data_IF_393440175063
#
_entry.id   IF_393440175063
#
_cell.length_a   1.000
_cell.length_b   1.000
_cell.length_c   1.000
_cell.angle_alpha   90.00
_cell.angle_beta   90.00
_cell.angle_gamma   90.00
#
_symmetry.space_group_name_H-M   'P 1'
#
loop_
_entity.id
_entity.type
_entity.pdbx_description
1 polymer ?
#
# COMPACT_ATOMS: atom_id res chain seq x y z
N UNK A 1 -16.42 -63.25 -54.07
CA UNK A 1 -18.07 -62.89 -54.08
C UNK A 1 -18.31 -61.00 -53.27
N UNK A 2 -17.98 -60.20 -53.70
CA UNK A 2 -18.69 -59.27 -54.58
C UNK A 2 -19.62 -58.60 -53.42
N UNK A 3 -19.79 -57.63 -53.28
CA UNK A 3 -19.46 -56.19 -54.01
C UNK A 3 -18.86 -54.79 -53.21
N UNK A 4 -18.63 -53.96 -53.73
CA UNK A 4 -18.28 -52.80 -53.18
C UNK A 4 -19.78 -51.92 -53.89
N UNK A 5 -20.10 -50.83 -52.83
CA UNK A 5 -20.82 -50.05 -53.69
C UNK A 5 -20.99 -48.23 -53.13
N UNK A 6 -20.11 -47.27 -53.51
CA UNK A 6 -20.20 -46.11 -53.23
C UNK A 6 -21.51 -45.46 -53.30
N UNK A 7 -21.78 -44.43 -51.77
CA UNK A 7 -22.41 -43.22 -52.56
C UNK A 7 -21.96 -42.07 -51.75
N UNK A 8 -21.43 -40.97 -52.63
CA UNK A 8 -21.72 -39.96 -51.95
C UNK A 8 -22.72 -38.73 -52.18
N UNK A 9 -22.61 -37.56 -52.10
CA UNK A 9 -23.28 -36.14 -52.08
C UNK A 9 -23.81 -35.94 -50.75
N UNK A 10 -22.68 -35.07 -50.22
CA UNK A 10 -22.57 -33.53 -49.86
C UNK A 10 -23.84 -32.64 -49.15
N UNK A 11 -23.79 -31.56 -48.51
CA UNK A 11 -24.39 -30.35 -47.92
C UNK A 11 -25.37 -30.33 -47.10
N UNK A 12 -24.70 -30.02 -46.05
CA UNK A 12 -25.69 -28.34 -45.33
C UNK A 12 -24.89 -28.17 -44.06
N UNK A 13 -24.60 -26.94 -44.14
CA UNK A 13 -23.90 -25.84 -43.06
C UNK A 13 -24.79 -25.78 -42.27
N UNK A 14 -24.24 -25.63 -40.93
CA UNK A 14 -25.03 -24.85 -40.10
C UNK A 14 -23.74 -24.77 -39.06
N UNK A 15 -22.66 -23.27 -38.91
CA UNK A 15 -22.20 -22.67 -37.93
C UNK A 15 -23.33 -22.61 -36.74
N UNK A 16 -22.83 -22.83 -35.44
CA UNK A 16 -23.17 -22.23 -34.21
C UNK A 16 -21.74 -21.91 -33.42
N UNK A 17 -21.04 -20.82 -33.81
CA UNK A 17 -20.88 -20.31 -32.81
C UNK A 17 -19.58 -20.96 -31.73
N UNK A 18 -18.66 -20.42 -31.74
CA UNK A 18 -17.45 -20.10 -30.81
C UNK A 18 -17.87 -19.96 -29.38
N UNK A 19 -17.71 -20.75 -28.38
CA UNK A 19 -17.41 -20.52 -26.89
C UNK A 19 -16.67 -18.95 -27.18
N UNK A 20 -17.54 -18.20 -26.37
CA UNK A 20 -16.47 -16.75 -25.91
C UNK A 20 -15.49 -17.73 -24.87
N UNK A 21 -14.22 -17.59 -25.06
CA UNK A 21 -12.82 -17.66 -24.29
C UNK A 21 -13.54 -16.44 -23.24
N UNK A 22 -13.76 -17.02 -22.14
CA UNK A 22 -13.84 -16.01 -20.74
C UNK A 22 -13.13 -15.49 -20.82
N UNK A 23 -12.27 -14.35 -21.57
CA UNK A 23 -11.43 -13.21 -21.07
C UNK A 23 -11.40 -13.25 -19.76
N UNK A 24 -10.54 -13.77 -18.73
CA UNK A 24 -10.39 -13.61 -16.91
C UNK A 24 -10.70 -12.36 -16.97
N UNK A 25 -11.86 -11.47 -16.53
CA UNK A 25 -11.97 -10.54 -16.16
C UNK A 25 -10.84 -10.40 -15.05
N UNK A 26 -10.00 -9.31 -15.33
CA UNK A 26 -9.33 -8.79 -14.38
C UNK A 26 -10.02 -8.31 -12.97
N UNK A 27 -9.93 -9.20 -12.02
CA UNK A 27 -10.74 -8.82 -10.80
C UNK A 27 -10.03 -7.97 -9.54
N UNK A 28 -10.76 -7.06 -9.74
CA UNK A 28 -10.70 -5.88 -8.93
C UNK A 28 -10.21 -6.42 -7.77
N UNK A 29 -8.79 -5.86 -7.46
CA UNK A 29 -8.42 -6.41 -6.06
C UNK A 29 -8.52 -5.87 -4.91
N UNK A 30 -9.66 -4.77 -4.79
CA UNK A 30 -9.60 -3.91 -3.70
C UNK A 30 -10.22 -4.68 -2.28
N UNK A 31 -11.54 -5.41 -2.56
CA UNK A 31 -11.88 -6.34 -1.59
C UNK A 31 -11.15 -7.59 -1.01
N UNK A 32 -10.24 -8.20 -1.75
CA UNK A 32 -8.87 -8.84 -1.39
C UNK A 32 -7.97 -8.18 -0.55
N UNK A 33 -7.36 -7.40 -1.12
CA UNK A 33 -6.70 -6.54 -0.64
C UNK A 33 -6.68 -6.15 0.88
N UNK A 34 -8.21 -5.55 1.25
CA UNK A 34 -9.09 -5.08 2.54
C UNK A 34 -9.22 -6.86 3.02
N UNK A 35 -9.37 -7.84 2.85
CA UNK A 35 -9.15 -8.87 3.35
C UNK A 35 -8.12 -9.65 3.97
N UNK A 36 -6.55 -9.14 2.93
CA UNK A 36 -5.55 -9.24 3.50
C UNK A 36 -5.10 -8.03 4.99
N UNK A 37 -5.16 -7.04 4.74
CA UNK A 37 -5.84 -5.96 6.12
C UNK A 37 -6.38 -6.35 6.93
N UNK A 38 -7.78 -7.13 6.93
CA UNK A 38 -9.11 -7.56 8.16
C UNK A 38 -7.62 -8.94 8.87
N UNK A 39 -7.06 -10.12 8.13
CA UNK A 39 -6.40 -10.82 8.25
C UNK A 39 -5.15 -10.41 9.27
N UNK A 40 -4.14 -9.26 8.39
CA UNK A 40 -2.75 -8.97 9.49
C UNK A 40 -3.79 -8.37 10.87
N UNK A 41 -4.55 -7.29 10.69
CA UNK A 41 -5.56 -7.00 12.24
C UNK A 41 -5.68 -8.13 13.28
N UNK A 42 -6.22 -9.06 12.75
CA UNK A 42 -6.57 -10.34 13.20
C UNK A 42 -5.34 -10.87 13.98
N UNK A 43 -4.32 -11.03 13.38
CA UNK A 43 -2.76 -11.42 13.94
C UNK A 43 -2.30 -10.61 14.50
N UNK A 44 -2.57 -9.39 14.36
CA UNK A 44 -1.90 -8.15 15.15
C UNK A 44 -2.39 -7.94 16.29
N UNK A 45 -3.93 -7.98 16.74
CA UNK A 45 -4.62 -7.62 17.80
C UNK A 45 -4.15 -8.57 19.33
N UNK A 46 -3.40 -10.23 18.80
CA UNK A 46 -3.14 -11.09 19.63
C UNK A 46 -1.49 -10.75 20.38
N UNK A 47 -1.06 -9.56 19.51
CA UNK A 47 0.59 -9.32 20.14
C UNK A 47 0.66 -7.98 21.47
N UNK A 48 1.04 -8.77 22.67
CA UNK A 48 1.52 -7.75 23.75
C UNK A 48 2.45 -7.36 23.73
N UNK A 49 2.57 -6.07 23.45
CA UNK A 49 3.19 -5.00 23.68
C UNK A 49 4.44 -4.93 24.79
N UNK A 50 5.66 -4.84 25.12
CA UNK A 50 6.16 -4.13 26.77
C UNK A 50 6.68 -3.26 26.20
N UNK A 51 7.43 -2.90 27.22
CA UNK A 51 8.65 -1.64 27.15
C UNK A 51 9.36 -1.95 26.47
N UNK A 52 9.65 -0.87 25.66
CA UNK A 52 9.23 1.36 26.03
C UNK A 52 8.19 1.46 25.41
N UNK A 53 6.96 0.19 24.90
CA UNK A 53 5.86 0.69 24.06
C UNK A 53 5.16 0.62 25.35
N UNK A 54 4.41 1.91 25.45
CA UNK A 54 3.28 2.01 26.23
C UNK A 54 1.80 2.48 25.42
N UNK A 55 1.91 3.01 24.20
CA UNK A 55 0.86 3.23 23.37
C UNK A 55 1.07 2.40 21.99
N UNK A 56 -0.06 2.02 21.75
CA UNK A 56 -0.36 0.97 20.42
C UNK A 56 -1.29 1.56 19.68
N UNK A 57 -1.53 2.24 18.53
CA UNK A 57 -2.43 2.62 17.47
C UNK A 57 -2.80 1.85 16.82
N UNK A 58 -3.62 1.27 16.06
CA UNK A 58 -3.65 0.81 14.70
C UNK A 58 -4.90 1.53 13.84
N UNK A 59 -4.96 2.63 12.85
CA UNK A 59 -5.35 3.36 12.14
C UNK A 59 -6.61 2.50 11.22
N UNK A 60 -5.86 0.78 11.08
CA UNK A 60 -7.01 0.25 10.28
C UNK A 60 -8.13 -0.24 11.27
N UNK A 61 -8.07 0.14 12.17
CA UNK A 61 -9.76 -0.36 12.88
C UNK A 61 -10.23 1.12 13.33
N UNK A 62 -9.89 2.48 13.78
CA UNK A 62 -10.74 3.37 14.14
C UNK A 62 -10.60 4.77 12.70
N UNK A 63 -9.93 4.62 12.15
CA UNK A 63 -9.98 5.15 10.68
C UNK A 63 -10.15 4.03 9.50
N UNK A 64 -10.83 2.77 9.41
CA UNK A 64 -11.51 2.04 8.72
C UNK A 64 -11.72 2.54 7.45
N UNK A 65 -12.93 3.63 7.90
CA UNK A 65 -14.15 4.61 6.67
C UNK A 65 -13.42 4.76 5.73
N UNK A 66 -12.98 6.18 6.03
CA UNK A 66 -11.95 6.34 5.31
C UNK A 66 -10.46 5.51 4.07
N UNK A 67 -10.15 4.67 5.29
CA UNK A 67 -9.35 3.67 4.30
C UNK A 67 -9.80 3.00 3.68
N UNK A 68 -10.82 2.01 3.74
CA UNK A 68 -11.76 1.28 2.98
C UNK A 68 -12.09 2.27 1.73
N UNK A 69 -12.64 3.65 1.68
CA UNK A 69 -12.65 4.73 0.72
C UNK A 69 -11.58 4.41 -0.09
N UNK A 70 -10.32 4.60 0.91
CA UNK A 70 -9.00 4.57 -0.20
C UNK A 70 -8.86 3.61 -1.08
N UNK A 71 -9.18 2.57 -0.71
CA UNK A 71 -9.06 1.07 -1.29
C UNK A 71 -9.77 1.28 -2.22
N UNK A 72 -11.47 1.15 -2.10
CA UNK A 72 -11.98 0.88 -2.94
C UNK A 72 -12.22 2.04 -4.40
N UNK A 73 -11.51 3.09 -4.01
CA UNK A 73 -11.38 4.37 -5.04
C UNK A 73 -10.60 4.25 -5.94
N UNK A 74 -8.83 3.25 -5.27
CA UNK A 74 -8.27 3.76 -6.26
C UNK A 74 -7.26 2.42 -6.09
N UNK A 75 -8.04 1.20 -5.71
CA UNK A 75 -7.43 -0.19 -5.83
C UNK A 75 -8.61 -1.19 -6.90
N UNK A 76 -9.09 -0.09 -7.64
CA UNK A 76 -10.07 -1.22 -8.74
C UNK A 76 -9.36 -1.47 -9.74
N UNK A 77 -8.19 -1.83 -9.99
CA UNK A 77 -7.51 -2.94 -10.93
C UNK A 77 -6.00 -3.33 -10.65
N UNK A 78 -5.03 -4.14 -10.80
CA UNK A 78 -3.97 -4.87 -10.89
C UNK A 78 -3.62 -3.57 -10.65
N UNK A 79 -2.34 -3.46 -10.38
CA UNK A 79 -1.35 -2.56 -9.95
C UNK A 79 0.41 -2.83 -10.70
N UNK A 80 0.96 -2.33 -11.67
CA UNK A 80 2.37 -2.23 -12.20
C UNK A 80 3.75 -2.33 -10.83
N UNK A 81 3.22 -1.07 -9.91
CA UNK A 81 4.16 -0.27 -9.15
C UNK A 81 3.36 -0.48 -7.34
N UNK A 82 3.95 -0.77 -6.58
CA UNK A 82 3.37 -0.57 -4.95
C UNK A 82 5.02 0.24 -4.60
N UNK A 83 3.98 1.29 -3.90
CA UNK A 83 5.44 2.35 -3.02
C UNK A 83 4.97 1.66 -1.53
N UNK A 84 6.15 1.56 -0.57
CA UNK A 84 6.00 0.78 0.31
C UNK A 84 6.75 1.88 1.35
N UNK A 85 5.73 2.46 2.39
CA UNK A 85 6.30 2.82 3.61
C UNK A 85 6.59 1.78 4.30
N UNK A 86 6.87 2.38 5.92
CA UNK A 86 7.39 1.60 6.90
C UNK A 86 5.84 1.17 7.72
N UNK A 87 5.73 2.19 8.23
CA UNK A 87 4.13 2.52 9.41
C UNK A 87 4.15 4.16 9.17
N UNK A 88 2.63 4.22 10.03
CA UNK A 88 1.98 5.06 10.03
C UNK A 88 3.08 6.54 10.98
N UNK A 89 2.94 7.78 9.92
CA UNK A 89 3.60 8.79 10.97
C UNK A 89 2.00 9.62 12.07
N UNK A 90 2.56 10.24 13.21
CA UNK A 90 1.40 10.43 13.61
C UNK A 90 0.24 11.32 13.56
N UNK A 91 0.50 11.91 12.43
CA UNK A 91 -0.30 13.58 11.90
C UNK A 91 -0.50 12.48 10.40
N UNK A 92 -0.22 11.88 10.04
CA UNK A 92 -0.72 11.77 8.39
C UNK A 92 -1.51 10.73 8.55
N UNK A 93 -0.94 9.37 8.04
CA UNK A 93 -1.93 7.88 7.96
C UNK A 93 -2.57 7.34 9.70
N UNK A 94 -2.20 7.88 10.64
CA UNK A 94 -2.72 7.82 11.87
C UNK A 94 -3.62 8.80 11.91
N UNK A 95 -3.89 9.52 11.45
CA UNK A 95 -5.43 10.71 11.47
C UNK A 95 -6.18 10.25 10.59
N UNK A 96 -5.62 9.70 9.14
CA UNK A 96 -6.60 9.89 7.94
C UNK A 96 -6.73 8.39 7.30
N UNK A 97 -6.34 7.22 8.21
CA UNK A 97 -6.55 6.18 7.71
C UNK A 97 -5.48 5.95 6.28
N UNK A 98 -4.86 6.56 5.76
CA UNK A 98 -4.45 6.71 4.42
C UNK A 98 -2.93 6.67 4.29
N UNK A 99 -2.04 6.05 4.07
CA UNK A 99 -0.83 5.60 3.69
C UNK A 99 -0.39 7.05 3.07
N UNK A 100 1.16 7.38 4.12
CA UNK A 100 1.17 8.88 3.83
C UNK A 100 0.67 10.18 3.67
N UNK A 101 -0.46 9.59 4.52
CA UNK A 101 -1.67 10.41 4.08
C UNK A 101 -2.17 11.78 5.18
N UNK A 102 -1.13 13.04 4.98
CA UNK A 102 -1.39 14.36 5.01
C UNK A 102 -2.30 14.67 4.97
N UNK A 103 -3.36 15.53 5.45
CA UNK A 103 -4.88 15.77 5.89
C UNK A 103 -5.54 16.40 4.67
N UNK A 104 -4.60 17.64 4.23
CA UNK A 104 -5.02 18.50 3.06
C UNK A 104 -4.87 17.42 2.14
N UNK A 105 -3.41 16.69 1.44
CA UNK A 105 -3.46 16.01 0.46
C UNK A 105 -4.84 14.99 0.48
N UNK A 106 -4.30 14.12 1.34
CA UNK A 106 -6.08 13.04 1.53
C UNK A 106 -7.27 13.85 0.89
N UNK A 107 -7.69 15.15 1.86
CA UNK A 107 -8.98 15.68 1.47
C UNK A 107 -9.35 16.31 0.07
N UNK A 108 -8.28 17.01 -0.34
CA UNK A 108 -8.03 17.79 -1.56
C UNK A 108 -8.19 17.81 -2.31
N UNK A 109 -6.94 16.55 -2.56
CA UNK A 109 -6.30 15.86 -4.50
C UNK A 109 -7.11 14.22 -3.92
N UNK A 110 -6.62 13.63 -2.94
CA UNK A 110 -7.23 12.34 -3.16
C UNK A 110 -8.74 12.36 -2.96
N UNK A 111 -9.71 13.06 -2.28
CA UNK A 111 -10.71 13.50 -2.34
C UNK A 111 -11.17 12.17 -1.41
N UNK A 112 -10.89 12.00 -0.31
CA UNK A 112 -11.21 10.93 0.31
C UNK A 112 -11.14 11.42 1.91
N UNK A 113 -12.73 10.75 2.28
CA UNK A 113 -12.98 11.54 3.92
C UNK A 113 -14.13 10.58 4.29
N UNK A 114 -14.20 10.57 5.62
CA UNK A 114 -15.09 9.69 6.26
C UNK A 114 -14.62 9.54 7.84
N UNK A 115 -15.74 8.80 8.47
CA UNK A 115 -15.71 8.90 9.91
C UNK A 115 -14.39 8.22 10.35
N UNK A 116 -13.34 9.40 11.59
CA UNK A 116 -12.95 8.40 11.86
C UNK A 116 -12.62 8.48 13.57
N UNK A 117 -13.21 7.42 14.35
CA UNK A 117 -13.12 7.12 15.50
C UNK A 117 -11.69 7.07 16.66
N UNK A 118 -11.70 7.06 18.01
CA UNK A 118 -10.45 7.12 18.51
C UNK A 118 -9.87 5.76 18.82
N UNK A 119 -8.28 5.37 18.71
CA UNK A 119 -8.00 4.21 19.66
C UNK A 119 -8.29 4.03 20.90
N UNK A 120 -8.53 2.99 21.73
CA UNK A 120 -9.26 2.65 23.10
C UNK A 120 -8.00 3.36 23.96
N UNK A 121 -6.91 3.56 23.94
CA UNK A 121 -6.14 4.12 24.87
C UNK A 121 -5.14 5.58 23.94
N UNK A 122 -5.60 6.64 24.25
CA UNK A 122 -4.42 7.59 23.79
C UNK A 122 -3.71 8.52 24.45
N UNK A 123 -2.68 8.50 24.61
CA UNK A 123 -1.62 9.61 25.02
C UNK A 123 -1.82 11.06 24.81
N UNK A 124 -2.06 11.70 25.78
CA UNK A 124 -2.50 13.37 25.50
C UNK A 124 -2.11 14.03 24.13
N UNK A 125 -0.19 13.73 24.55
CA UNK A 125 0.09 14.46 22.89
C UNK A 125 0.25 13.93 21.83
N UNK A 126 -0.87 13.19 21.29
CA UNK A 126 -0.89 11.88 20.13
C UNK A 126 -2.39 11.59 19.74
N UNK A 127 -3.29 12.56 20.82
CA UNK A 127 -4.73 12.65 19.91
C UNK A 127 -5.38 12.30 18.34
N UNK A 128 -6.19 11.40 18.26
CA UNK A 128 -6.65 11.43 16.88
C UNK A 128 -7.85 11.90 16.94
N UNK A 129 -7.59 13.00 15.80
CA UNK A 129 -8.71 14.21 15.02
C UNK A 129 -9.22 13.72 13.96
N UNK A 130 -9.18 13.18 13.59
CA UNK A 130 -9.24 12.52 11.92
C UNK A 130 -9.04 14.19 11.00
N UNK A 131 -9.98 14.19 10.23
CA UNK A 131 -9.73 15.28 9.16
C UNK A 131 -9.82 16.63 9.93
N UNK A 132 -9.89 16.88 10.82
CA UNK A 132 -9.55 18.09 11.81
C UNK A 132 -8.45 18.32 12.30
N UNK A 133 -7.44 17.25 12.32
CA UNK A 133 -5.93 17.34 12.10
C UNK A 133 -5.41 18.26 12.41
N UNK A 134 -4.85 19.69 12.66
CA UNK A 134 -4.40 21.03 13.07
C UNK A 134 -2.58 20.89 11.91
N UNK A 135 -2.17 19.71 12.44
CA UNK A 135 -0.60 19.28 11.88
C UNK A 135 -0.77 18.69 10.43
N UNK A 136 0.24 19.08 10.10
CA UNK A 136 0.65 19.10 8.71
C UNK A 136 1.98 17.69 8.67
N UNK A 137 1.64 16.40 8.18
CA UNK A 137 2.84 15.69 8.22
C UNK A 137 3.48 15.98 6.97
N UNK A 138 4.77 16.71 7.38
CA UNK A 138 5.43 17.24 6.35
C UNK A 138 6.29 15.72 5.20
N UNK A 139 6.13 14.40 5.47
CA UNK A 139 6.59 13.12 5.12
C UNK A 139 5.68 12.97 3.40
N UNK A 140 4.11 13.00 4.14
CA UNK A 140 3.25 12.76 3.64
C UNK A 140 2.83 13.65 2.84
N UNK A 141 3.06 15.19 2.92
CA UNK A 141 2.90 16.28 2.26
C UNK A 141 3.67 16.03 1.17
N UNK A 142 4.76 16.01 1.18
CA UNK A 142 6.38 16.26 0.41
C UNK A 142 6.02 15.06 -0.50
N UNK A 143 5.30 13.35 -0.75
CA UNK A 143 5.24 12.51 -0.86
C UNK A 143 3.96 12.87 -2.06
N UNK A 144 2.80 13.32 -1.55
CA UNK A 144 1.40 13.73 -2.50
C UNK A 144 1.48 14.62 -2.91
N UNK A 145 2.18 15.72 -2.72
CA UNK A 145 2.48 17.18 -3.22
C UNK A 145 3.41 16.78 -4.26
N UNK A 146 4.64 15.80 -4.46
CA UNK A 146 5.28 15.38 -5.68
C UNK A 146 4.24 14.20 -6.92
N UNK A 147 4.18 13.27 -6.04
CA UNK A 147 2.86 12.65 -7.39
C UNK A 147 1.68 13.92 -8.11
N UNK A 148 1.27 14.83 -6.94
CA UNK A 148 0.34 15.73 -7.59
C UNK A 148 0.80 16.30 -8.35
N UNK A 149 2.19 16.94 -8.76
CA UNK A 149 2.75 17.72 -9.33
C UNK A 149 2.86 17.03 -10.55
N UNK A 150 3.41 15.66 -10.18
CA UNK A 150 3.68 14.79 -12.02
C UNK A 150 2.93 14.29 -12.64
N UNK A 151 1.63 13.59 -11.98
CA UNK A 151 0.49 13.22 -12.29
C UNK A 151 -0.73 13.81 -12.78
N UNK A 152 -0.48 15.20 -12.17
CA UNK A 152 -2.28 16.22 -11.98
C UNK A 152 -3.35 16.00 -11.59
N UNK A 153 -3.73 14.47 -11.83
CA UNK A 153 -4.86 13.90 -11.36
C UNK A 153 -4.66 12.35 -10.58
N UNK A 154 -5.24 12.45 -9.42
CA UNK A 154 -4.69 11.10 -8.91
C UNK A 154 -5.19 9.76 -9.25
N UNK A 155 -5.91 9.80 -10.40
CA UNK A 155 -6.00 8.58 -11.28
C UNK A 155 -5.13 8.01 -12.11
N UNK A 156 -4.46 9.27 -12.30
CA UNK A 156 -3.14 9.17 -13.24
C UNK A 156 -2.11 8.52 -12.53
N UNK A 157 -1.95 8.36 -11.16
CA UNK A 157 -1.19 7.97 -10.39
C UNK A 157 -1.74 6.44 -10.42
N UNK A 158 -2.75 6.64 -10.19
CA UNK A 158 -3.75 5.10 -9.41
C UNK A 158 -3.60 4.14 -10.71
N UNK A 159 -3.73 4.17 -12.10
CA UNK A 159 -3.85 3.36 -13.49
C UNK A 159 -2.90 2.97 -12.70
N UNK A 160 -1.59 2.81 -12.77
CA UNK A 160 -0.64 1.54 -12.21
C UNK A 160 0.17 1.67 -11.23
N UNK A 161 -0.29 2.43 -10.24
CA UNK A 161 0.74 2.68 -8.85
C UNK A 161 -0.16 2.51 -7.45
N UNK A 162 0.37 2.05 -6.51
CA UNK A 162 -0.64 1.95 -5.28
C UNK A 162 0.20 2.08 -4.11
N UNK A 163 -0.07 2.65 -2.78
CA UNK A 163 0.95 2.98 -1.92
C UNK A 163 0.19 1.96 -0.89
N UNK A 164 1.34 1.84 0.05
CA UNK A 164 0.60 0.68 1.51
C UNK A 164 1.99 1.13 2.25
N UNK A 165 1.44 0.60 3.68
CA UNK A 165 2.59 0.81 4.46
C UNK A 165 2.74 -1.14 4.99
N UNK A 166 4.01 -1.01 5.21
CA UNK A 166 4.63 -2.50 5.70
C UNK A 166 3.67 -3.01 7.24
N UNK A 167 3.97 -2.10 7.45
CA UNK A 167 2.93 -2.56 9.35
C UNK A 167 2.45 -1.41 9.34
N UNK A 168 1.03 -1.39 9.95
CA UNK A 168 -0.11 -0.36 10.34
C UNK A 168 -0.12 0.16 11.49
N UNK A 169 0.67 -0.31 12.42
CA UNK A 169 1.05 -0.11 13.51
C UNK A 169 1.46 1.28 14.09
N UNK A 170 1.48 1.72 14.91
CA UNK A 170 2.17 2.96 15.50
C UNK A 170 2.33 3.16 17.14
N UNK A 171 3.68 2.96 17.29
CA UNK A 171 4.11 3.17 18.12
C UNK A 171 4.47 4.07 19.13
N UNK A 172 3.89 4.23 20.87
CA UNK A 172 4.86 5.46 21.62
C UNK A 172 5.62 4.75 22.81
N UNK A 173 6.15 5.27 23.19
CA UNK A 173 6.97 5.54 24.75
C UNK A 173 5.97 6.35 25.66
N UNK A 174 6.08 6.41 27.01
CA UNK A 174 5.50 7.03 28.34
C UNK A 174 5.06 8.49 27.87
N UNK A 175 6.04 8.96 27.03
CA UNK A 175 6.16 10.53 26.80
C UNK A 175 5.60 11.15 25.00
N UNK A 176 4.71 9.94 24.84
CA UNK A 176 4.40 10.16 23.40
C UNK A 176 5.30 10.56 22.59
N UNK A 177 6.41 9.95 22.69
CA UNK A 177 7.87 9.71 21.73
C UNK A 177 7.21 8.64 20.89
N UNK A 178 7.51 8.72 19.28
CA UNK A 178 7.06 8.03 18.03
C UNK A 178 8.58 6.81 18.39
N UNK A 179 8.16 5.48 18.59
CA UNK A 179 8.84 4.22 18.27
C UNK A 179 8.37 3.82 16.82
N UNK A 180 9.41 3.97 15.91
CA UNK A 180 9.49 2.95 14.31
C UNK A 180 9.87 1.34 15.14
N UNK A 181 9.25 0.76 13.81
CA UNK A 181 9.59 -0.87 14.19
C UNK A 181 11.07 -1.22 14.74
N UNK A 182 11.65 -0.41 14.35
CA UNK A 182 13.35 -0.66 14.72
C UNK A 182 13.90 -0.23 16.14
N UNK A 183 12.94 -0.01 16.58
CA UNK A 183 13.58 0.92 17.96
C UNK A 183 12.42 -0.10 19.00
N UNK A 184 12.01 -1.01 18.66
CA UNK A 184 11.26 -2.63 19.26
C UNK A 184 12.42 -3.08 19.82
N UNK A 185 11.80 -3.83 21.17
CA UNK A 185 12.94 -4.85 21.58
C UNK A 185 12.60 -6.19 20.51
N UNK A 186 13.97 -6.72 20.46
CA UNK A 186 14.39 -7.34 19.25
C UNK A 186 13.01 -9.08 19.06
N UNK A 187 13.03 -9.37 20.38
CA UNK A 187 11.61 -10.59 20.15
C UNK A 187 10.47 -9.93 19.81
N UNK A 188 9.64 -9.00 20.07
CA UNK A 188 8.52 -8.47 19.72
C UNK A 188 8.50 -7.64 18.51
N UNK A 189 9.77 -7.12 18.05
CA UNK A 189 9.96 -6.85 16.66
C UNK A 189 9.93 -8.17 15.91
N UNK A 190 10.69 -8.85 15.77
CA UNK A 190 11.01 -10.23 15.07
C UNK A 190 9.61 -10.33 14.86
N UNK A 191 8.92 -10.99 15.48
CA UNK A 191 7.32 -11.44 15.25
C UNK A 191 6.29 -10.63 14.87
N UNK A 192 6.84 -9.37 14.98
CA UNK A 192 5.77 -8.14 14.62
C UNK A 192 5.84 -8.21 12.70
N UNK A 193 7.46 -8.11 12.73
CA UNK A 193 7.86 -7.90 11.47
C UNK A 193 7.45 -9.42 10.63
N UNK A 194 7.32 -10.90 11.19
CA UNK A 194 7.29 -11.91 10.33
C UNK A 194 5.39 -11.81 9.84
N UNK A 195 4.88 -11.18 10.70
CA UNK A 195 3.22 -11.33 10.42
C UNK A 195 3.09 -10.68 9.72
N UNK A 196 3.83 -9.10 9.42
CA UNK A 196 3.67 -7.80 8.69
C UNK A 196 4.22 -8.72 7.16
N UNK A 197 5.06 -9.17 7.20
CA UNK A 197 6.03 -9.44 5.69
C UNK A 197 4.99 -10.65 5.06
N UNK A 198 4.12 -12.07 5.71
CA UNK A 198 3.13 -12.28 5.06
C UNK A 198 2.77 -11.80 4.72
N UNK A 199 1.64 -10.34 5.17
CA UNK A 199 0.81 -9.95 5.09
C UNK A 199 1.23 -8.82 3.60
N UNK A 200 2.33 -8.29 3.67
CA UNK A 200 3.05 -7.79 2.36
C UNK A 200 3.17 -8.66 1.25
N UNK A 201 3.40 -10.04 1.51
CA UNK A 201 3.53 -10.72 0.41
C UNK A 201 1.92 -11.43 -0.48
N UNK A 202 0.84 -11.90 0.74
CA UNK A 202 -0.08 -11.62 -0.57
C UNK A 202 -0.89 -10.89 -0.59
N UNK A 203 -0.97 -9.30 -0.05
CA UNK A 203 -0.66 -7.75 -0.74
C UNK A 203 -0.31 -7.89 -2.23
N UNK A 204 0.87 -8.32 -2.31
CA UNK A 204 1.74 -7.88 -3.27
C UNK A 204 1.07 -9.15 -4.65
N UNK A 205 0.85 -10.20 -4.26
CA UNK A 205 0.26 -11.01 -4.95
C UNK A 205 -1.48 -10.78 -5.86
N UNK A 206 -2.35 -10.33 -4.50
CA UNK A 206 -3.10 -9.46 -4.97
C UNK A 206 -3.25 -8.41 -5.84
N UNK A 207 -2.15 -7.38 -5.71
CA UNK A 207 -2.25 -6.46 -6.19
C UNK A 207 -1.69 -6.70 -7.89
N UNK A 208 -0.79 -7.73 -8.33
CA UNK A 208 -0.19 -8.43 -9.10
C UNK A 208 0.88 -7.51 -9.36
N UNK A 209 2.00 -6.72 -8.82
CA UNK A 209 2.76 -5.66 -8.74
C UNK A 209 4.55 -6.93 -9.63
N UNK A 210 4.63 -6.12 -10.33
CA UNK A 210 6.28 -6.74 -10.67
C UNK A 210 7.53 -5.30 -10.22
N UNK A 211 7.14 -4.37 -9.51
CA UNK A 211 7.68 -3.60 -8.64
C UNK A 211 7.69 -3.06 -7.27
N UNK A 212 8.19 -3.64 -6.67
CA UNK A 212 7.83 -2.72 -4.77
C UNK A 212 9.14 -1.52 -4.95
N UNK A 213 8.49 -0.61 -4.62
CA UNK A 213 9.25 0.69 -4.63
C UNK A 213 9.17 1.09 -3.11
N UNK A 214 10.59 0.05 -1.95
CA UNK A 214 10.21 0.80 -0.77
C UNK A 214 10.59 2.34 -0.97
N UNK A 215 9.94 3.26 0.09
CA UNK A 215 10.05 4.54 0.58
C UNK A 215 11.06 4.46 1.60
N UNK A 216 12.40 4.60 1.44
CA UNK A 216 13.43 5.03 2.29
C UNK A 216 14.12 3.05 2.95
N UNK A 217 15.06 2.78 3.11
CA UNK A 217 16.14 1.55 3.49
C UNK A 217 15.18 0.32 4.35
N UNK A 218 14.68 0.86 5.15
CA UNK A 218 13.89 -0.17 5.74
C UNK A 218 12.39 -0.83 5.24
N UNK A 219 11.95 -0.03 4.36
CA UNK A 219 10.95 -0.58 3.53
C UNK A 219 11.46 -1.46 2.38
N UNK A 220 12.79 -0.86 1.97
CA UNK A 220 13.42 -1.79 0.85
C UNK A 220 13.94 -2.86 0.96
N UNK A 221 14.79 -2.98 1.90
CA UNK A 221 15.38 -3.89 2.40
C UNK A 221 14.71 -5.17 3.36
N UNK A 222 13.08 -4.68 3.58
CA UNK A 222 12.38 -5.71 4.52
C UNK A 222 11.19 -6.43 3.16
N UNK A 223 11.01 -5.29 2.23
CA UNK A 223 10.43 -6.58 1.16
C UNK A 223 10.80 -7.32 0.46
N UNK A 224 12.53 -7.16 -0.24
CA UNK A 224 13.24 -7.74 -0.98
C UNK A 224 13.56 -8.97 0.70
N UNK A 225 13.75 -8.94 1.36
CA UNK A 225 13.70 -10.03 2.29
C UNK A 225 12.30 -10.95 2.75
N UNK A 226 11.50 -10.32 2.55
CA UNK A 226 10.04 -11.40 3.31
C UNK A 226 9.64 -11.84 1.51
N UNK A 227 10.05 -10.99 0.54
CA UNK A 227 9.64 -11.58 -1.39
C UNK A 227 10.18 -12.53 -1.37
N UNK A 228 11.65 -12.54 -1.18
CA UNK A 228 12.88 -13.67 -1.39
C UNK A 228 12.14 -14.85 -0.71
N UNK A 229 12.57 -14.73 0.41
CA UNK A 229 12.12 -16.04 1.29
C UNK A 229 10.84 -16.51 1.04
N UNK A 230 9.79 -15.83 0.35
CA UNK A 230 8.89 -16.96 -0.49
C UNK A 230 8.64 -17.14 -1.68
N UNK A 231 9.90 -16.86 -2.57
CA UNK A 231 10.18 -17.31 -3.70
C UNK A 231 9.19 -16.45 -4.92
N UNK A 232 8.57 -15.32 -4.14
CA UNK A 232 8.13 -14.09 -5.28
C UNK A 232 9.05 -13.60 -5.99
N UNK A 233 8.85 -13.69 -7.51
CA UNK A 233 9.48 -12.83 -8.56
C UNK A 233 9.60 -11.31 -9.00
N UNK A 234 9.73 -11.05 -7.88
CA UNK A 234 9.19 -9.17 -8.10
C UNK A 234 10.59 -8.29 -7.65
N UNK A 235 10.53 -7.42 -8.36
CA UNK A 235 11.83 -6.65 -8.44
C UNK A 235 11.42 -5.31 -6.96
N UNK A 236 12.68 -5.24 -6.35
CA UNK A 236 12.32 -4.63 -5.36
C UNK A 236 13.38 -3.51 -5.54
N UNK A 237 13.15 -1.89 -5.41
CA UNK A 237 13.97 -1.06 -5.68
C UNK A 237 13.67 -0.24 -4.26
N UNK A 238 14.51 1.11 -4.31
CA UNK A 238 14.19 1.61 -3.26
C UNK A 238 14.22 3.41 -3.82
N UNK A 239 13.15 4.07 -2.82
CA UNK A 239 13.56 6.03 -3.48
C UNK A 239 14.11 6.64 -1.77
N UNK A 240 14.69 7.90 -1.95
CA UNK A 240 14.59 8.19 -0.71
C UNK A 240 13.53 8.78 0.47
N UNK A 241 13.74 8.41 1.85
CA UNK A 241 12.50 8.62 2.51
C UNK A 241 12.26 10.30 2.13
N UNK A 242 11.09 10.74 2.22
CA UNK A 242 10.86 12.27 2.59
C UNK A 242 11.19 13.33 3.80
N UNK A 243 11.35 12.42 5.32
CA UNK A 243 11.50 12.72 6.50
C UNK A 243 11.97 13.95 6.38
N UNK A 244 11.82 14.72 7.38
CA UNK A 244 12.46 15.90 7.54
C UNK A 244 13.56 15.62 8.46
N UNK A 245 13.68 14.62 9.04
CA UNK A 245 14.82 14.25 9.76
C UNK A 245 15.97 13.71 9.05
N UNK A 246 15.74 13.44 7.53
CA UNK A 246 17.07 13.40 6.69
C UNK A 246 17.34 14.61 6.18
N UNK A 247 18.71 14.92 6.76
CA UNK A 247 19.14 16.12 5.99
C UNK A 247 19.52 16.25 4.87
N UNK A 248 19.42 15.33 3.49
CA UNK A 248 19.54 15.24 2.41
C UNK A 248 17.89 15.65 1.63
N UNK A 249 16.98 15.04 2.46
CA UNK A 249 15.31 14.99 2.07
C UNK A 249 14.99 16.70 1.96
N UNK A 250 15.79 17.37 2.97
CA UNK A 250 15.73 18.78 3.20
C UNK A 250 16.30 19.79 2.27
N UNK A 251 17.28 19.34 1.47
CA UNK A 251 18.14 20.01 0.46
C UNK A 251 17.16 19.87 -0.83
N UNK A 252 16.25 19.19 -1.19
CA UNK A 252 15.52 18.62 -2.44
C UNK A 252 15.51 17.16 -2.66
N UNK A 253 14.36 17.18 -2.13
CA UNK A 253 13.73 15.88 -1.95
C UNK A 253 13.23 15.06 -3.39
N UNK A 254 12.78 16.03 -3.86
CA UNK A 254 11.80 15.94 -4.96
C UNK A 254 12.80 15.55 -6.25
N UNK A 255 13.66 16.37 -6.25
CA UNK A 255 14.58 16.15 -7.69
C UNK A 255 15.38 15.26 -7.59
N UNK A 256 15.65 14.39 -6.19
CA UNK A 256 16.33 13.47 -5.86
C UNK A 256 15.20 12.01 -6.32
N UNK A 257 14.22 12.14 -5.64
CA UNK A 257 13.21 11.08 -5.77
C UNK A 257 12.57 11.45 -8.04
N UNK A 258 12.63 12.10 -8.43
CA UNK A 258 12.64 12.16 -9.87
C UNK A 258 13.65 11.67 -10.69
N UNK A 259 14.63 12.18 -10.34
CA UNK A 259 15.55 11.25 -11.11
C UNK A 259 16.11 9.54 -10.79
N UNK A 260 15.76 8.62 -9.47
CA UNK A 260 15.43 8.01 -8.92
C UNK A 260 14.13 6.89 -9.58
N UNK A 261 13.26 7.72 -9.91
CA UNK A 261 12.04 7.11 -10.53
C UNK A 261 11.95 7.20 -12.39
N UNK A 262 13.07 8.27 -12.70
CA UNK A 262 13.59 7.91 -14.09
C UNK A 262 14.34 6.87 -14.60
N UNK A 263 15.33 6.51 -13.87
CA UNK A 263 16.17 5.53 -13.47
C UNK A 263 15.32 4.03 -13.29
N UNK A 264 14.42 4.38 -12.68
CA UNK A 264 13.45 2.87 -12.29
C UNK A 264 12.88 2.67 -13.92
N UNK A 265 12.63 3.36 -14.77
CA UNK A 265 11.60 3.80 -15.68
C UNK A 265 10.14 3.75 -15.43
N UNK A 266 9.95 4.08 -14.08
CA UNK A 266 8.88 4.61 -13.78
C UNK A 266 7.71 5.44 -14.12
N UNK A 267 8.62 6.39 -14.54
CA UNK A 267 8.00 7.97 -15.23
C UNK A 267 6.95 8.12 -16.43
N UNK A 268 6.89 6.80 -17.05
CA UNK A 268 5.89 6.88 -18.27
C UNK A 268 4.81 6.32 -17.66
N UNK A 269 4.94 5.79 -16.71
CA UNK A 269 3.99 5.04 -16.00
C UNK A 269 2.82 6.55 -14.78
N UNK A 270 3.09 7.27 -15.13
CA UNK A 270 3.09 7.86 -14.20
C UNK A 270 2.78 9.83 -14.77
N UNK A 271 2.63 9.10 -16.05
CA UNK A 271 2.68 10.56 -16.63
C UNK A 271 1.66 10.16 -17.86
N UNK A 272 0.21 10.66 -17.85
CA UNK A 272 -0.86 10.32 -19.32
C UNK A 272 -0.06 10.93 -20.72
#
# INVERSE_FOLDING_TARGET
CTNELEKDESILSTHCSGVPSITASAECPANNFLKVELELNLKLSNLVFQDPIQYVYNPLLYAWAPHEKYVQTYCQSRKEVLFLGMNPGPFGMAQTGVPFGEVNHVRNWLQIEGPVSKPEVEHPKRRIRGFECPQSEVSGARFWSFFKSLCGQPETFFQHCFVHNHCPLIFMNHSGKNLTPTDLPKAQRETLLEICDEALCQAVRVLGVKLVIGVGRFSEQRARKALTAEGIDVTVKGIMHPSPRNPQANKGWEGVVSAQLQELGVLSLLTG
#
